data_IF_966571981696
#
_entry.id   IF_966571981696
#
_cell.length_a   1.000
_cell.length_b   1.000
_cell.length_c   1.000
_cell.angle_alpha   90.00
_cell.angle_beta   90.00
_cell.angle_gamma   90.00
#
_symmetry.space_group_name_H-M   'P 1'
#
loop_
_entity.id
_entity.type
_entity.pdbx_description
1 polymer ?
#
# COMPACT_ATOMS: atom_id res chain seq x y z
N UNK A 1 -11.60 7.93 -26.58
CA UNK A 1 -12.09 8.21 -25.58
C UNK A 1 -12.85 7.24 -25.14
N UNK A 2 -12.83 6.78 -23.89
CA UNK A 2 -13.18 5.49 -23.05
C UNK A 2 -15.04 5.91 -22.93
N UNK A 3 -15.91 5.51 -23.18
CA UNK A 3 -16.97 6.23 -22.21
C UNK A 3 -17.86 5.24 -22.14
N UNK A 4 -18.65 5.31 -20.83
CA UNK A 4 -19.89 4.50 -20.47
C UNK A 4 -20.88 4.96 -20.18
N UNK A 5 -22.14 4.87 -20.59
CA UNK A 5 -23.25 4.74 -21.12
C UNK A 5 -24.35 4.12 -20.08
N UNK A 6 -25.16 5.14 -19.60
CA UNK A 6 -26.19 4.92 -18.35
C UNK A 6 -26.63 3.40 -18.80
N UNK A 7 -26.86 2.83 -19.93
CA UNK A 7 -27.80 1.90 -20.53
C UNK A 7 -26.36 0.34 -20.18
N UNK A 8 -24.88 0.88 -20.68
CA UNK A 8 -24.35 -0.46 -19.78
C UNK A 8 -24.21 -0.48 -18.34
N UNK A 9 -24.17 0.72 -17.49
CA UNK A 9 -24.38 0.50 -16.25
C UNK A 9 -25.79 -0.38 -15.91
N UNK A 10 -26.89 -0.10 -16.47
CA UNK A 10 -28.13 -1.10 -16.13
C UNK A 10 -27.84 -1.84 -16.56
N UNK A 11 -27.19 -2.48 -18.01
CA UNK A 11 -27.43 -3.96 -18.09
C UNK A 11 -26.48 -4.92 -17.68
N UNK A 12 -25.35 -4.32 -16.22
CA UNK A 12 -24.02 -4.93 -15.97
C UNK A 12 -25.10 -5.89 -15.03
N UNK A 13 -24.64 -7.34 -15.29
CA UNK A 13 -25.05 -8.28 -14.02
C UNK A 13 -24.06 -8.90 -13.19
N UNK A 14 -24.26 -9.02 -12.44
CA UNK A 14 -23.11 -9.43 -11.30
C UNK A 14 -23.80 -10.00 -10.16
N UNK A 15 -23.22 -11.09 -9.70
CA UNK A 15 -23.49 -12.20 -7.91
C UNK A 15 -23.63 -11.15 -7.20
N UNK A 16 -24.98 -11.22 -6.48
CA UNK A 16 -25.79 -10.56 -5.70
C UNK A 16 -25.95 -11.41 -4.45
N UNK A 17 -25.44 -12.22 -3.84
CA UNK A 17 -25.79 -13.04 -2.71
C UNK A 17 -26.29 -12.51 -1.66
N UNK A 18 -26.97 -13.40 -0.48
CA UNK A 18 -27.57 -12.72 0.37
C UNK A 18 -26.99 -11.59 1.44
N UNK A 19 -27.49 -10.55 1.95
CA UNK A 19 -26.92 -9.47 3.32
C UNK A 19 -25.90 -10.19 4.01
N UNK A 20 -26.17 -11.88 4.57
CA UNK A 20 -25.10 -12.07 5.68
C UNK A 20 -24.04 -12.22 4.82
N UNK A 21 -24.51 -12.89 3.80
CA UNK A 21 -22.60 -13.29 3.04
C UNK A 21 -22.43 -11.67 2.38
N UNK A 22 -22.69 -11.27 1.78
CA UNK A 22 -22.41 -9.52 1.51
C UNK A 22 -21.46 -8.83 2.23
N UNK A 23 -22.05 -9.33 3.61
CA UNK A 23 -21.31 -8.51 5.33
C UNK A 23 -20.04 -9.38 5.30
N UNK A 24 -19.89 -10.74 5.96
CA UNK A 24 -18.59 -11.36 5.44
C UNK A 24 -17.95 -11.52 4.60
N UNK A 25 -18.33 -11.28 2.85
CA UNK A 25 -17.30 -10.42 2.34
C UNK A 25 -16.35 -9.03 2.48
N UNK A 26 -17.49 -8.25 3.02
CA UNK A 26 -16.93 -7.07 2.97
C UNK A 26 -16.11 -7.22 4.46
N UNK A 27 -16.34 -7.31 5.31
CA UNK A 27 -15.40 -8.08 7.05
C UNK A 27 -14.24 -8.40 6.49
N UNK A 28 -13.90 -9.37 5.32
CA UNK A 28 -13.14 -10.21 4.66
C UNK A 28 -12.18 -8.92 4.02
N UNK A 29 -12.74 -8.13 2.91
CA UNK A 29 -11.88 -7.62 2.27
C UNK A 29 -11.51 -6.83 3.10
N UNK A 30 -12.12 -5.92 4.06
CA UNK A 30 -11.63 -4.40 4.83
C UNK A 30 -10.32 -4.93 5.74
N UNK A 31 -10.62 -6.12 6.16
CA UNK A 31 -9.36 -6.62 6.99
C UNK A 31 -8.06 -6.82 6.39
N UNK A 32 -8.20 -7.45 5.06
CA UNK A 32 -7.02 -7.69 4.22
C UNK A 32 -6.53 -6.42 3.43
N UNK A 33 -7.73 -4.96 2.99
CA UNK A 33 -7.22 -3.98 2.84
C UNK A 33 -6.40 -3.05 4.06
N UNK A 34 -6.60 -3.23 5.18
CA UNK A 34 -6.02 -2.86 6.54
C UNK A 34 -4.41 -3.29 6.74
N UNK A 35 -4.28 -4.93 6.36
CA UNK A 35 -3.52 -5.68 6.09
C UNK A 35 -2.36 -4.93 5.71
N UNK A 36 -3.15 -4.42 4.14
CA UNK A 36 -2.04 -4.33 3.00
C UNK A 36 -1.42 -3.19 2.99
N UNK A 37 -2.04 -2.34 3.41
CA UNK A 37 -2.35 -0.93 3.62
C UNK A 37 -0.83 -0.47 5.18
N UNK A 38 -1.05 -1.15 5.90
CA UNK A 38 -0.41 -1.44 7.16
C UNK A 38 1.09 -1.97 6.75
N UNK A 39 1.25 -2.82 5.70
CA UNK A 39 2.33 -3.50 5.29
C UNK A 39 3.05 -2.25 4.42
N UNK A 40 2.14 -2.14 3.58
CA UNK A 40 2.94 -1.10 2.37
C UNK A 40 3.51 -0.10 3.51
N UNK A 41 3.00 0.78 4.28
CA UNK A 41 3.56 1.41 4.90
C UNK A 41 4.54 1.31 5.79
N UNK A 42 4.93 0.33 6.15
CA UNK A 42 5.99 -0.25 6.87
C UNK A 42 7.08 -0.65 5.71
N UNK A 43 6.91 -1.04 4.25
CA UNK A 43 8.06 -0.91 3.80
C UNK A 43 8.32 0.29 3.24
N UNK A 44 7.34 1.20 3.22
CA UNK A 44 7.74 2.79 2.64
C UNK A 44 8.48 2.80 3.42
N UNK A 45 8.44 2.91 5.16
CA UNK A 45 9.37 3.62 5.97
C UNK A 45 10.83 2.97 6.25
N UNK A 46 10.47 1.67 5.56
CA UNK A 46 11.69 1.27 5.74
C UNK A 46 13.02 1.57 4.68
N UNK A 47 12.52 1.98 3.78
CA UNK A 47 12.69 2.12 2.20
C UNK A 47 13.42 3.83 2.40
N UNK A 48 12.57 4.56 3.51
CA UNK A 48 13.00 6.11 3.43
C UNK A 48 13.85 5.70 5.12
N UNK A 49 14.29 4.97 5.92
CA UNK A 49 15.03 5.02 6.90
C UNK A 49 16.68 4.24 6.13
N UNK A 50 16.07 3.34 5.52
CA UNK A 50 17.86 2.72 4.83
C UNK A 50 18.27 3.80 3.72
N UNK A 51 17.42 4.62 3.04
CA UNK A 51 17.96 5.54 2.58
C UNK A 51 18.66 6.93 3.12
N UNK A 52 17.86 7.25 4.43
CA UNK A 52 18.59 7.98 5.65
C UNK A 52 19.77 8.00 6.28
N UNK A 53 19.66 6.49 6.49
CA UNK A 53 21.03 5.55 6.88
C UNK A 53 22.61 5.75 6.33
N UNK A 54 21.79 5.20 3.94
CA UNK A 54 23.14 5.80 3.64
C UNK A 54 23.85 7.05 3.61
N UNK A 55 22.80 8.14 3.49
CA UNK A 55 23.85 9.60 3.60
C UNK A 55 24.19 9.62 4.50
N UNK A 56 23.75 9.31 5.79
CA UNK A 56 24.06 9.52 7.46
C UNK A 56 25.87 9.13 7.25
N UNK A 57 25.84 7.65 7.11
CA UNK A 57 27.20 6.78 6.84
C UNK A 57 28.06 7.26 5.88
N UNK A 58 27.20 7.89 4.52
CA UNK A 58 28.34 8.48 3.19
C UNK A 58 28.84 9.83 3.93
N UNK A 59 28.03 11.18 4.88
CA UNK A 59 28.73 12.32 5.14
C UNK A 59 29.12 12.14 6.82
N UNK A 60 29.33 11.17 7.49
CA UNK A 60 30.33 10.70 8.20
C UNK A 60 31.44 10.14 7.85
N UNK A 61 32.01 9.35 6.65
CA UNK A 61 32.77 9.18 5.77
C UNK A 61 33.65 10.44 5.31
N UNK A 62 33.06 11.17 4.78
CA UNK A 62 33.33 12.32 3.89
C UNK A 62 34.09 13.37 4.95
N UNK A 63 33.24 13.83 5.87
CA UNK A 63 33.72 14.36 7.32
C UNK A 63 35.00 14.08 8.07
N UNK A 64 35.58 13.22 7.72
CA UNK A 64 36.31 12.13 8.55
C UNK A 64 36.55 12.07 9.90
N UNK A 65 35.25 11.87 10.23
CA UNK A 65 34.15 10.96 11.50
C UNK A 65 34.55 9.80 11.49
N UNK A 66 34.81 9.40 10.05
CA UNK A 66 35.59 7.32 10.18
C UNK A 66 36.94 7.42 9.96
N UNK A 67 37.52 8.38 9.96
CA UNK A 67 39.06 7.96 10.23
C UNK A 67 39.39 7.70 11.22
N UNK A 68 39.29 6.53 11.75
CA UNK A 68 39.81 6.72 13.61
C UNK A 68 40.09 4.87 13.08
N UNK A 69 41.07 4.43 12.55
CA UNK A 69 42.06 3.35 12.44
C UNK A 69 43.47 3.75 12.32
#
# INVERSE_FOLDING_TARGET
MPHISGKQIFCFTFRKPNLEEQEKIVQKLDSLSAETKKLEAIYTQKITDLEEMKKSVLQKAFSGQISGL
#
